data_IF_353193569323
#
_entry.id   IF_353193569323
#
_cell.length_a   1.000
_cell.length_b   1.000
_cell.length_c   1.000
_cell.angle_alpha   90.00
_cell.angle_beta   90.00
_cell.angle_gamma   90.00
#
_symmetry.space_group_name_H-M   'P 1'
#
loop_
_entity.id
_entity.type
_entity.pdbx_description
1 polymer ?
#
# COMPACT_ATOMS: atom_id res chain seq x y z
N UNK A 1 -4.75 13.92 -15.75
CA UNK A 1 -4.69 14.66 -14.67
C UNK A 1 -3.23 14.01 -14.13
N UNK A 2 -2.44 15.28 -14.03
CA UNK A 2 -0.69 15.06 -14.01
C UNK A 2 -1.26 14.91 -12.53
N UNK A 3 -0.43 14.11 -11.07
CA UNK A 3 -0.64 14.21 -10.26
C UNK A 3 0.46 15.60 -9.65
N UNK A 4 -0.36 15.97 -9.09
CA UNK A 4 0.67 17.67 -8.55
C UNK A 4 2.21 16.68 -8.09
N UNK A 5 3.30 17.33 -8.85
CA UNK A 5 4.50 16.68 -7.94
C UNK A 5 4.40 17.88 -6.36
N UNK A 6 5.41 17.15 -5.98
CA UNK A 6 5.93 18.25 -4.19
C UNK A 6 6.39 19.22 -4.73
N UNK A 7 5.98 19.81 -3.65
CA UNK A 7 6.15 21.41 -4.04
C UNK A 7 7.95 21.90 -3.96
N UNK A 8 8.24 22.26 -5.20
CA UNK A 8 10.06 22.81 -5.23
C UNK A 8 10.79 23.43 -4.74
N UNK A 9 10.27 24.13 -3.79
CA UNK A 9 10.48 25.10 -2.52
C UNK A 9 10.70 25.24 -1.00
N UNK A 10 9.80 24.03 -0.76
CA UNK A 10 9.39 23.82 0.38
C UNK A 10 10.13 22.40 1.02
N UNK A 11 10.74 22.70 2.09
CA UNK A 11 11.66 21.56 2.75
C UNK A 11 10.30 20.89 3.16
N UNK A 12 9.16 20.80 3.39
CA UNK A 12 8.07 20.56 3.45
C UNK A 12 6.89 20.18 2.96
N UNK A 13 5.89 19.02 3.32
CA UNK A 13 4.98 18.59 2.25
C UNK A 13 3.57 18.58 3.67
N UNK A 14 2.60 18.88 2.87
CA UNK A 14 0.89 19.36 3.81
C UNK A 14 0.49 18.46 3.59
N UNK A 15 -0.78 17.80 4.52
CA UNK A 15 -1.43 16.44 4.41
C UNK A 15 -2.13 16.27 3.29
N UNK A 16 -2.36 17.46 2.66
CA UNK A 16 -3.28 17.41 2.02
C UNK A 16 -2.65 17.29 0.39
N UNK A 17 -1.16 17.52 0.41
CA UNK A 17 -0.42 17.17 -0.59
C UNK A 17 0.09 16.02 -0.82
N UNK A 18 0.47 15.48 0.06
CA UNK A 18 0.27 14.10 0.27
C UNK A 18 -0.24 12.99 0.40
N UNK A 19 -1.68 13.58 0.60
CA UNK A 19 -2.95 12.55 0.41
C UNK A 19 -3.24 12.67 -0.81
N UNK A 20 -2.91 13.49 -1.32
CA UNK A 20 -3.55 13.44 -2.95
C UNK A 20 -2.42 12.78 -3.98
N UNK A 21 -1.35 12.06 -3.38
CA UNK A 21 -0.43 11.49 -4.11
C UNK A 21 -0.64 9.73 -3.60
N UNK A 22 -0.72 9.30 -2.63
CA UNK A 22 -0.88 8.50 -2.03
C UNK A 22 -2.21 7.23 -3.07
N UNK A 23 -1.76 5.90 -3.15
CA UNK A 23 -2.74 5.27 -4.26
C UNK A 23 -2.57 5.78 -5.73
N UNK A 24 -1.28 6.70 -5.86
CA UNK A 24 -0.80 7.46 -6.95
C UNK A 24 0.54 6.99 -7.71
N UNK A 25 0.78 6.54 -8.86
CA UNK A 25 1.90 6.69 -9.40
C UNK A 25 3.32 7.54 -8.70
N UNK A 26 3.13 8.54 -8.46
CA UNK A 26 3.65 9.92 -8.32
C UNK A 26 3.66 9.95 -6.96
N UNK A 27 3.41 8.54 -5.64
CA UNK A 27 3.59 8.46 -4.44
C UNK A 27 5.23 8.27 -4.22
N UNK A 28 5.27 9.59 -3.32
CA UNK A 28 7.04 9.44 -2.70
C UNK A 28 6.91 8.34 -2.28
N UNK A 29 8.30 7.98 -1.79
CA UNK A 29 8.53 6.78 -0.84
C UNK A 29 8.46 7.37 0.73
N UNK A 30 8.00 6.87 1.41
CA UNK A 30 7.19 7.59 2.83
C UNK A 30 7.91 6.72 3.77
N UNK A 31 8.74 7.46 4.84
CA UNK A 31 9.49 6.84 5.72
C UNK A 31 8.93 6.99 6.97
N UNK A 32 7.97 6.00 7.70
CA UNK A 32 8.17 6.61 8.89
C UNK A 32 10.07 6.19 9.54
N UNK A 33 9.96 7.50 10.55
CA UNK A 33 10.70 7.42 11.39
C UNK A 33 10.80 8.23 12.65
N UNK A 34 9.87 7.77 13.07
CA UNK A 34 9.55 7.80 15.08
C UNK A 34 10.44 6.76 15.52
N UNK A 35 10.77 7.17 16.68
CA UNK A 35 11.84 6.64 17.28
C UNK A 35 10.56 5.36 17.47
N UNK A 36 11.57 4.08 17.82
CA UNK A 36 11.29 2.67 17.98
C UNK A 36 10.23 2.14 18.82
N UNK A 37 10.44 2.85 19.93
CA UNK A 37 9.51 2.80 21.28
C UNK A 37 8.04 3.67 20.97
N UNK A 38 7.78 4.67 20.15
CA UNK A 38 7.00 5.51 19.56
C UNK A 38 6.25 4.61 18.68
N UNK A 39 7.19 4.14 17.00
CA UNK A 39 6.59 3.54 16.47
C UNK A 39 5.64 2.06 16.71
N UNK A 40 6.28 1.00 18.07
CA UNK A 40 5.61 -0.10 18.16
C UNK A 40 5.00 0.21 19.20
N UNK A 41 4.14 1.54 19.43
CA UNK A 41 3.09 1.17 20.31
C UNK A 41 2.21 1.98 19.51
N UNK A 42 2.29 2.47 17.91
CA UNK A 42 1.43 3.02 17.08
C UNK A 42 0.40 1.48 16.79
N UNK A 43 -0.82 2.10 16.53
CA UNK A 43 -1.89 1.12 16.30
C UNK A 43 -1.67 1.92 14.46
N UNK A 44 -1.45 2.67 14.08
CA UNK A 44 -1.53 3.27 12.50
C UNK A 44 0.01 3.72 11.84
N UNK A 45 0.17 3.49 10.26
CA UNK A 45 1.05 4.00 9.90
C UNK A 45 0.22 4.77 8.61
N UNK A 46 1.55 5.52 8.02
CA UNK A 46 0.65 6.53 6.77
C UNK A 46 0.84 4.72 5.94
N UNK A 47 -0.39 4.84 4.64
CA UNK A 47 -0.44 3.83 4.00
C UNK A 47 0.89 3.60 3.16
N UNK A 48 1.48 3.22 2.41
CA UNK A 48 3.27 2.48 2.13
C UNK A 48 4.30 2.28 2.53
N UNK A 49 4.31 3.38 3.86
CA UNK A 49 5.40 3.80 4.49
C UNK A 49 6.01 2.61 5.22
N UNK A 50 7.43 2.49 5.17
CA UNK A 50 8.58 1.81 5.79
C UNK A 50 9.39 2.39 7.13
N UNK A 51 9.08 1.72 7.95
CA UNK A 51 10.33 2.52 9.21
C UNK A 51 11.42 2.36 8.44
N UNK A 52 11.97 3.24 9.42
CA UNK A 52 13.82 3.95 9.86
C UNK A 52 14.10 4.60 10.56
N UNK A 53 15.30 4.23 11.14
CA UNK A 53 15.64 4.84 12.33
C UNK A 53 16.21 6.02 12.00
N UNK A 54 15.62 7.18 12.55
CA UNK A 54 15.64 8.69 12.38
C UNK A 54 17.50 9.08 12.41
N UNK A 55 18.06 8.77 12.96
CA UNK A 55 19.09 8.85 13.70
C UNK A 55 20.19 8.31 12.73
N UNK A 56 19.87 7.13 11.86
CA UNK A 56 20.64 6.03 10.93
C UNK A 56 20.15 6.74 9.72
N UNK A 57 19.47 8.05 9.71
CA UNK A 57 19.70 8.21 8.29
C UNK A 57 20.63 8.49 7.04
N UNK A 58 22.00 8.96 7.47
CA UNK A 58 22.78 8.38 6.63
C UNK A 58 23.20 7.06 5.97
N UNK A 59 22.97 5.59 7.01
CA UNK A 59 23.31 4.74 7.04
C UNK A 59 22.11 3.57 5.59
N UNK A 60 20.65 4.52 5.91
CA UNK A 60 19.69 3.85 4.72
C UNK A 60 19.38 4.65 3.52
N UNK A 61 19.96 5.78 3.15
CA UNK A 61 20.04 6.64 2.08
C UNK A 61 20.17 6.11 1.06
N UNK A 62 21.02 5.60 0.99
CA UNK A 62 21.65 4.57 -0.32
C UNK A 62 20.65 3.23 -0.59
N UNK A 63 19.86 3.09 0.39
CA UNK A 63 18.61 2.05 0.01
C UNK A 63 17.72 2.45 -0.20
N UNK A 64 17.25 4.18 -0.71
CA UNK A 64 16.32 4.69 -1.56
C UNK A 64 16.00 4.17 -2.71
N UNK A 65 15.09 4.07 -3.60
CA UNK A 65 15.06 3.94 -4.80
C UNK A 65 15.75 5.42 -5.77
N UNK A 66 16.77 5.35 -6.71
CA UNK A 66 17.14 6.70 -7.48
C UNK A 66 15.59 7.65 -7.80
N UNK A 67 16.26 8.72 -8.17
CA UNK A 67 15.10 9.34 -8.74
C UNK A 67 13.68 10.08 -8.14
N UNK A 68 13.62 8.80 -7.02
CA UNK A 68 12.27 9.10 -6.49
C UNK A 68 12.31 10.48 -4.69
N UNK A 69 11.35 11.45 -4.49
CA UNK A 69 10.71 11.83 -3.90
C UNK A 69 10.22 11.19 -2.54
N UNK A 70 11.14 11.75 -1.55
CA UNK A 70 11.41 11.15 -0.04
C UNK A 70 10.22 11.83 0.95
N UNK A 71 9.03 11.35 1.38
CA UNK A 71 8.45 11.72 2.66
C UNK A 71 8.89 11.04 3.86
N UNK A 72 9.51 12.00 4.72
CA UNK A 72 9.76 11.53 6.22
C UNK A 72 8.50 12.17 7.09
N UNK A 73 8.74 11.24 8.05
CA UNK A 73 7.33 11.77 9.10
C UNK A 73 7.64 11.26 10.34
N UNK A 74 6.98 12.06 11.23
CA UNK A 74 7.25 11.39 12.90
C UNK A 74 5.68 11.75 13.50
N UNK A 75 5.73 11.84 14.84
CA UNK A 75 4.39 11.88 15.41
C UNK A 75 3.88 13.10 14.97
N UNK A 76 4.45 14.79 15.20
CA UNK A 76 4.19 15.49 15.28
C UNK A 76 4.83 16.82 14.26
N UNK A 77 5.74 16.07 12.93
CA UNK A 77 6.39 16.86 12.16
C UNK A 77 7.62 17.69 12.51
N UNK A 78 7.97 17.80 13.76
CA UNK A 78 9.06 18.61 14.89
C UNK A 78 10.25 18.10 14.38
N UNK A 79 11.77 17.83 14.95
CA UNK A 79 12.56 18.13 15.00
C UNK A 79 13.13 16.06 14.53
N UNK A 80 12.65 15.38 14.60
CA UNK A 80 12.91 14.52 14.35
C UNK A 80 12.81 13.75 12.95
N UNK A 81 11.87 14.27 12.39
CA UNK A 81 11.29 14.04 10.80
C UNK A 81 12.40 15.31 10.10
N UNK A 82 12.51 15.95 10.69
CA UNK A 82 13.35 17.36 10.01
C UNK A 82 15.09 16.91 9.76
N UNK A 83 15.15 16.31 10.85
CA UNK A 83 17.04 15.83 11.06
C UNK A 83 16.91 15.11 10.18
N UNK A 84 16.25 14.33 10.19
CA UNK A 84 16.36 12.59 8.94
C UNK A 84 15.88 13.62 7.88
N UNK A 85 15.17 14.10 7.69
CA UNK A 85 14.80 15.14 6.29
C UNK A 85 16.18 15.83 5.90
N UNK A 86 16.46 16.40 6.38
CA UNK A 86 17.72 17.37 6.36
C UNK A 86 19.19 16.96 6.09
N UNK A 87 19.66 15.66 6.38
CA UNK A 87 20.69 14.34 6.45
C UNK A 87 20.92 13.98 5.16
N UNK A 88 19.18 13.56 4.71
CA UNK A 88 19.02 13.00 3.57
C UNK A 88 19.02 14.03 2.25
N UNK A 89 19.15 15.27 2.39
CA UNK A 89 19.39 16.15 1.94
C UNK A 89 20.67 16.38 1.06
N UNK A 90 21.06 16.74 1.96
CA UNK A 90 22.78 16.55 2.85
C UNK A 90 23.30 15.85 1.81
N UNK A 91 22.85 14.39 1.23
CA UNK A 91 23.34 13.11 1.31
C UNK A 91 22.99 13.59 -0.61
N UNK A 92 22.05 14.51 -1.11
CA UNK A 92 21.52 14.76 -2.34
C UNK A 92 20.08 13.79 -2.80
N UNK A 93 19.33 13.41 -1.98
CA UNK A 93 18.03 12.80 -2.02
C UNK A 93 16.91 13.95 -1.99
N UNK A 94 16.11 13.76 -2.93
CA UNK A 94 15.05 14.72 -2.92
C UNK A 94 14.18 14.67 -1.80
N UNK A 95 14.30 14.81 -0.46
CA UNK A 95 13.41 14.62 0.63
C UNK A 95 12.76 15.71 1.48
N UNK A 96 11.89 15.68 1.81
CA UNK A 96 10.73 16.15 2.74
C UNK A 96 10.31 15.56 3.63
N UNK A 97 9.76 16.60 4.89
CA UNK A 97 9.08 16.13 5.59
C UNK A 97 7.48 16.75 5.87
N UNK A 98 7.37 15.51 6.50
CA UNK A 98 5.60 15.55 6.70
C UNK A 98 5.19 16.37 7.70
N UNK A 99 4.60 17.83 7.39
CA UNK A 99 4.33 19.12 7.87
C UNK A 99 3.57 18.30 9.00
N UNK A 100 3.30 18.90 10.65
CA UNK A 100 2.21 17.98 11.67
C UNK A 100 2.54 16.51 11.53
N UNK A 101 3.20 15.85 10.95
CA UNK A 101 3.19 14.35 11.03
C UNK A 101 2.25 13.89 11.01
N UNK A 102 2.07 12.45 11.39
CA UNK A 102 0.93 11.58 11.60
C UNK A 102 0.01 11.77 12.08
N UNK A 103 -0.23 12.34 13.23
CA UNK A 103 -1.34 13.45 14.04
C UNK A 103 -2.19 13.82 13.04
N UNK A 104 -1.68 15.12 12.82
CA UNK A 104 -2.18 16.00 11.97
C UNK A 104 -2.41 15.41 10.58
N UNK A 105 -1.99 14.30 10.29
CA UNK A 105 -2.12 13.75 8.47
C UNK A 105 -3.58 12.92 9.18
N UNK A 106 -4.17 12.01 9.83
CA UNK A 106 -4.61 11.41 10.06
C UNK A 106 -6.13 12.15 10.38
N UNK A 107 -6.08 13.10 11.39
CA UNK A 107 -7.11 14.33 11.73
C UNK A 107 -7.25 15.22 10.65
N UNK A 108 -6.72 15.48 9.61
CA UNK A 108 -6.87 15.59 7.98
C UNK A 108 -7.86 14.67 6.84
N UNK A 109 -7.75 13.51 7.64
CA UNK A 109 -8.41 12.31 6.84
C UNK A 109 -7.45 11.90 6.16
N UNK A 110 -6.16 12.04 6.09
CA UNK A 110 -5.08 11.03 5.64
C UNK A 110 -5.05 9.32 5.21
N UNK A 111 -4.65 8.92 4.06
CA UNK A 111 -5.04 7.39 4.14
C UNK A 111 -3.98 7.09 4.69
N UNK A 112 -4.19 6.22 5.93
CA UNK A 112 -3.75 5.26 7.39
C UNK A 112 -3.99 3.80 7.34
N UNK A 113 -3.02 2.97 7.19
CA UNK A 113 -3.08 1.16 7.30
C UNK A 113 -3.31 0.94 9.01
N UNK A 114 -3.52 -0.08 9.73
CA UNK A 114 -3.04 -0.50 10.93
C UNK A 114 -1.60 -0.82 10.66
N UNK A 115 -1.24 -0.68 11.82
CA UNK A 115 0.32 -0.95 12.20
C UNK A 115 0.54 -2.78 12.46
N UNK A 116 1.93 -3.14 11.92
CA UNK A 116 2.09 -4.33 11.47
C UNK A 116 1.56 -5.22 10.44
N UNK A 117 1.25 -4.88 9.48
CA UNK A 117 0.06 -5.56 8.63
C UNK A 117 1.42 -6.99 8.21
N UNK A 118 2.54 -5.95 7.97
CA UNK A 118 3.15 -6.86 6.50
C UNK A 118 4.79 -7.24 7.93
N UNK A 119 5.69 -7.74 7.77
CA UNK A 119 7.24 -8.05 7.90
C UNK A 119 7.88 -6.74 7.72
N UNK A 120 8.24 -6.00 8.25
CA UNK A 120 8.69 -4.88 8.42
C UNK A 120 10.70 -4.62 7.80
N UNK A 121 11.42 -5.81 7.68
CA UNK A 121 12.65 -6.36 7.67
C UNK A 121 12.63 -6.56 5.68
N UNK A 122 11.53 -7.66 5.01
CA UNK A 122 11.61 -7.90 4.04
C UNK A 122 10.13 -7.47 3.02
N UNK A 123 9.87 -7.50 1.82
CA UNK A 123 8.93 -7.63 1.05
C UNK A 123 7.64 -8.56 1.50
N UNK A 124 6.62 -8.28 1.57
CA UNK A 124 5.66 -9.09 1.91
C UNK A 124 5.89 -9.84 0.65
N UNK A 125 5.12 -11.54 0.73
CA UNK A 125 4.81 -12.86 -0.35
C UNK A 125 3.61 -13.18 -0.27
N UNK A 126 2.79 -13.04 -1.45
CA UNK A 126 1.24 -13.08 -1.40
C UNK A 126 1.37 -14.67 -2.48
N UNK A 127 0.83 -15.54 -1.92
CA UNK A 127 0.63 -16.69 -2.98
C UNK A 127 -0.98 -16.86 -3.43
N UNK A 128 -0.81 -16.89 -4.87
CA UNK A 128 -2.30 -17.22 -5.10
C UNK A 128 -2.45 -18.53 -6.48
N UNK A 129 -3.05 -18.78 -6.97
CA UNK A 129 -3.29 -19.62 -7.96
C UNK A 129 -2.89 -18.93 -9.80
N UNK A 130 -2.18 -19.54 -10.38
CA UNK A 130 -1.92 -18.92 -11.86
C UNK A 130 -3.54 -18.92 -12.98
N UNK A 131 -3.33 -18.13 -13.83
CA UNK A 131 -4.53 -17.63 -14.30
C UNK A 131 -5.47 -16.70 -13.38
N UNK A 132 -4.91 -15.80 -13.22
CA UNK A 132 -5.87 -14.88 -12.25
C UNK A 132 -7.18 -14.50 -12.97
N UNK A 133 -7.95 -14.03 -12.13
CA UNK A 133 -9.43 -13.57 -12.65
C UNK A 133 -9.17 -11.85 -11.64
N UNK A 134 -10.75 -11.29 -12.08
CA UNK A 134 -10.61 -9.83 -11.34
C UNK A 134 -9.82 -9.83 -9.88
N UNK A 135 -10.24 -10.72 -8.77
CA UNK A 135 -10.09 -10.24 -7.49
C UNK A 135 -8.48 -10.60 -7.26
N UNK A 136 -7.70 -11.61 -7.85
CA UNK A 136 -6.35 -12.18 -8.02
C UNK A 136 -5.60 -10.85 -8.93
N UNK A 137 -6.21 -10.04 -9.61
CA UNK A 137 -5.66 -8.29 -9.99
C UNK A 137 -5.79 -8.10 -8.94
N UNK A 138 -6.90 -6.92 -8.86
CA UNK A 138 -7.49 -5.97 -7.60
C UNK A 138 -6.97 -6.35 -6.22
N UNK A 139 -6.82 -7.57 -5.62
CA UNK A 139 -5.75 -7.82 -4.64
C UNK A 139 -4.32 -7.41 -4.33
N UNK A 140 -3.55 -7.39 -5.27
CA UNK A 140 -1.99 -7.30 -5.75
C UNK A 140 -1.98 -5.63 -6.28
N UNK A 141 -2.87 -5.06 -6.91
CA UNK A 141 -2.96 -3.42 -6.62
C UNK A 141 -3.09 -3.04 -5.50
N UNK A 142 -4.17 -3.10 -4.82
CA UNK A 142 -4.57 -3.19 -3.39
C UNK A 142 -3.08 -2.61 -2.65
N UNK A 143 -2.54 -4.13 -2.24
CA UNK A 143 -1.44 -4.54 -1.52
C UNK A 143 0.03 -3.41 -2.21
N UNK A 144 -0.03 -3.49 -3.13
CA UNK A 144 1.19 -2.90 -3.78
C UNK A 144 0.82 -0.90 -3.69
N UNK A 145 -0.01 -0.87 -3.63
CA UNK A 145 -0.74 0.89 -3.60
C UNK A 145 -0.72 1.25 -2.46
N UNK A 146 -1.30 0.26 -0.98
CA UNK A 146 -1.66 1.14 0.51
C UNK A 146 -0.59 0.51 1.56
N UNK A 147 -0.30 -0.61 0.93
CA UNK A 147 0.59 -1.94 2.09
C UNK A 147 1.72 -1.84 2.27
N UNK A 148 2.10 -2.27 0.80
CA UNK A 148 3.75 -2.79 0.78
C UNK A 148 3.95 -2.34 -0.69
N UNK A 149 4.51 -1.27 -1.10
CA UNK A 149 4.89 -0.79 -3.16
C UNK A 149 5.78 -2.34 -3.32
N UNK A 150 6.52 -2.76 -2.46
CA UNK A 150 7.44 -4.21 -3.11
C UNK A 150 7.32 -5.39 -3.10
N UNK A 151 5.50 -5.16 -2.73
CA UNK A 151 5.16 -6.73 -2.58
C UNK A 151 5.53 -7.86 -3.37
N UNK A 152 5.55 -8.73 -3.27
CA UNK A 152 5.96 -10.18 -4.35
C UNK A 152 4.64 -10.88 -4.40
N UNK A 153 4.62 -11.32 -5.46
CA UNK A 153 3.27 -12.12 -5.63
C UNK A 153 3.73 -13.51 -6.58
N UNK A 154 3.06 -14.66 -6.04
CA UNK A 154 3.35 -16.09 -7.13
C UNK A 154 2.08 -16.55 -7.03
N UNK A 155 2.46 -16.79 -8.08
CA UNK A 155 0.88 -17.17 -9.18
C UNK A 155 1.88 -19.03 -9.71
N UNK A 156 0.70 -19.89 -8.85
CA UNK A 156 1.63 -21.01 -8.84
C UNK A 156 0.17 -22.32 -9.12
N UNK A 157 0.29 -23.38 -9.60
CA UNK A 157 -0.19 -24.61 -9.36
C UNK A 157 -1.17 -24.27 -8.45
N UNK A 158 -2.55 -24.93 -8.78
CA UNK A 158 -3.78 -24.01 -7.69
C UNK A 158 -3.59 -25.31 -6.03
N UNK A 159 -3.22 -26.43 -6.48
CA UNK A 159 -2.31 -27.43 -5.45
C UNK A 159 -1.41 -27.41 -4.70
N UNK A 160 -0.58 -26.48 -5.03
CA UNK A 160 0.82 -26.17 -4.60
C UNK A 160 0.57 -24.95 -4.32
N UNK A 161 -0.50 -23.85 -3.73
CA UNK A 161 -0.34 -22.45 -3.53
C UNK A 161 0.09 -22.67 -1.48
N UNK A 162 -0.69 -23.35 -1.20
CA UNK A 162 -0.41 -23.51 0.17
C UNK A 162 1.13 -23.94 0.59
N UNK A 163 1.34 -24.99 0.02
CA UNK A 163 3.01 -25.64 -0.27
C UNK A 163 3.73 -24.80 -0.21
N UNK A 164 3.51 -23.53 -1.36
CA UNK A 164 4.67 -22.56 -1.81
C UNK A 164 4.75 -21.27 -0.94
N UNK A 165 3.36 -20.90 -0.01
CA UNK A 165 2.45 -20.11 0.89
C UNK A 165 3.90 -20.12 2.32
N UNK A 166 3.99 -21.90 2.46
CA UNK A 166 5.30 -22.44 3.38
C UNK A 166 6.52 -22.25 3.35
N UNK A 167 6.91 -22.53 2.07
CA UNK A 167 8.21 -22.66 2.01
C UNK A 167 8.94 -21.34 1.73
N UNK A 168 7.94 -20.61 1.24
CA UNK A 168 8.34 -18.69 0.74
C UNK A 168 7.75 -17.80 1.92
N UNK A 169 7.33 -18.85 3.48
CA UNK A 169 6.70 -17.57 4.19
C UNK A 169 6.00 -16.52 3.91
N UNK A 170 5.15 -16.80 2.63
CA UNK A 170 4.41 -16.16 2.18
C UNK A 170 2.77 -15.98 2.43
N UNK A 171 1.97 -15.63 2.14
CA UNK A 171 0.50 -15.30 2.53
C UNK A 171 -0.31 -15.80 1.73
N UNK A 172 -0.88 -17.12 1.43
CA UNK A 172 -1.90 -17.52 0.49
C UNK A 172 -3.20 -16.83 0.73
N UNK A 173 -3.63 -16.38 -1.04
CA UNK A 173 -4.92 -15.79 -0.77
C UNK A 173 -6.06 -15.79 -1.98
N UNK A 174 -7.06 -15.79 -2.24
CA UNK A 174 -8.35 -16.44 -2.97
C UNK A 174 -8.32 -18.17 -3.20
N UNK A 175 -7.84 -18.49 -2.15
CA UNK A 175 -8.43 -20.05 -2.01
C UNK A 175 -9.14 -20.17 -0.85
N UNK A 176 -9.57 -21.78 -1.13
CA UNK A 176 -10.58 -22.08 0.32
C UNK A 176 -9.55 -22.63 1.67
N UNK A 177 -10.62 -21.38 2.78
CA UNK A 177 -9.95 -22.13 3.93
C UNK A 177 -8.89 -21.26 4.73
N UNK A 178 -8.72 -20.15 4.10
CA UNK A 178 -7.63 -19.08 3.98
C UNK A 178 -8.31 -18.17 4.94
N UNK A 179 -7.33 -16.74 5.61
CA UNK A 179 -7.68 -16.03 5.61
C UNK A 179 -8.44 -14.56 4.99
N UNK A 180 -7.54 -14.82 3.47
CA UNK A 180 -8.20 -13.81 2.52
C UNK A 180 -9.02 -14.41 1.57
N UNK A 181 -10.02 -14.65 1.66
CA UNK A 181 -10.96 -15.92 0.91
C UNK A 181 -12.39 -15.35 0.66
N UNK A 182 -13.17 -15.38 -0.27
CA UNK A 182 -14.45 -14.99 0.10
C UNK A 182 -15.39 -15.53 0.90
N UNK A 183 -15.64 -14.26 1.53
CA UNK A 183 -16.70 -14.44 2.82
C UNK A 183 -18.35 -14.14 2.39
N UNK A 184 -19.35 -15.13 2.75
CA UNK A 184 -20.57 -14.67 2.15
C UNK A 184 -20.65 -14.08 1.05
N UNK A 185 -21.01 -12.91 0.75
CA UNK A 185 -21.00 -11.61 -0.88
C UNK A 185 -20.14 -11.48 -0.79
N UNK A 186 -19.03 -11.00 0.16
CA UNK A 186 -17.53 -10.61 0.08
C UNK A 186 -16.83 -11.54 -0.72
N UNK A 187 -15.87 -10.86 -1.70
CA UNK A 187 -14.44 -11.03 -2.16
C UNK A 187 -13.69 -10.93 -1.43
N UNK A 188 -12.16 -11.50 -1.87
CA UNK A 188 -10.84 -11.08 -1.38
C UNK A 188 -10.77 -10.09 -0.98
N UNK A 189 -11.09 -9.33 -2.19
CA UNK A 189 -10.47 -7.68 -1.97
C UNK A 189 -11.32 -6.92 -0.91
N UNK A 190 -12.59 -7.10 -0.59
CA UNK A 190 -12.97 -6.60 0.18
C UNK A 190 -12.59 -7.18 1.51
N UNK A 191 -11.75 -8.33 1.76
CA UNK A 191 -10.90 -8.41 3.15
C UNK A 191 -9.57 -8.21 3.23
N UNK A 192 -9.46 -7.63 2.29
CA UNK A 192 -7.97 -6.78 2.12
C UNK A 192 -8.25 -5.37 2.24
N UNK A 193 -9.38 -4.88 2.28
CA UNK A 193 -9.65 -3.57 2.27
C UNK A 193 -9.85 -3.16 4.22
N UNK A 194 -11.10 -4.31 4.15
CA UNK A 194 -11.39 -4.62 6.00
C UNK A 194 -10.03 -4.87 6.98
N UNK A 195 -9.21 -5.53 6.72
CA UNK A 195 -7.92 -6.00 7.20
C UNK A 195 -7.16 -4.91 7.57
N UNK A 196 -6.73 -3.88 6.20
CA UNK A 196 -6.19 -2.90 6.46
C UNK A 196 -6.27 -1.71 7.01
N UNK A 197 -7.70 -1.69 7.25
CA UNK A 197 -8.32 -0.32 8.00
C UNK A 197 -8.26 0.76 7.83
N UNK A 198 -8.14 1.32 6.35
CA UNK A 198 -8.39 2.15 5.24
C UNK A 198 -9.74 2.54 5.60
N UNK A 199 -10.01 3.72 5.55
CA UNK A 199 -11.22 4.60 5.14
C UNK A 199 -11.41 5.47 4.28
N UNK A 200 -11.72 5.12 3.19
CA UNK A 200 -11.53 5.95 1.84
C UNK A 200 -12.98 5.51 0.75
N UNK A 201 -13.67 6.65 0.76
CA UNK A 201 -15.01 6.12 0.10
C UNK A 201 -14.45 5.76 -1.68
N UNK A 202 -13.51 6.62 -2.31
CA UNK A 202 -13.06 5.70 -3.62
C UNK A 202 -12.78 4.34 -3.38
N UNK A 203 -11.98 3.87 -2.86
CA UNK A 203 -11.11 1.91 -2.18
C UNK A 203 -13.49 1.78 -2.13
N UNK A 204 -13.76 2.12 -1.25
CA UNK A 204 -15.25 1.75 -0.77
C UNK A 204 -15.78 1.15 -2.20
N UNK A 205 -15.54 1.98 -3.10
CA UNK A 205 -16.87 2.33 -4.07
C UNK A 205 -15.78 1.57 -5.32
N UNK A 206 -14.53 1.24 -5.24
CA UNK A 206 -13.98 0.44 -5.76
C UNK A 206 -14.05 -1.23 -5.21
N UNK A 207 -14.14 -1.11 -4.18
CA UNK A 207 -14.68 -2.73 -3.97
C UNK A 207 -16.01 -3.22 -4.23
N UNK A 208 -16.93 -2.40 -4.24
CA UNK A 208 -18.32 -2.94 -4.85
C UNK A 208 -18.37 -3.08 -6.52
N UNK A 209 -17.47 -1.83 -7.16
CA UNK A 209 -17.16 -2.53 -8.86
C UNK A 209 -16.37 -3.89 -8.69
N UNK A 210 -15.45 -4.04 -7.88
CA UNK A 210 -14.75 -5.64 -7.94
C UNK A 210 -15.65 -6.86 -7.63
N UNK A 211 -16.37 -6.29 -6.24
CA UNK A 211 -17.11 -7.56 -5.65
C UNK A 211 -18.11 -7.62 -6.87
N UNK A 212 -18.65 -6.81 -7.52
CA UNK A 212 -19.98 -7.13 -8.23
C UNK A 212 -19.67 -7.49 -9.92
N UNK A 213 -17.91 -7.58 -10.43
CA UNK A 213 -17.70 -8.11 -11.44
C UNK A 213 -17.03 -9.35 -11.11
N UNK A 214 -16.45 -9.78 -10.12
CA UNK A 214 -15.76 -11.16 -9.17
C UNK A 214 -16.80 -11.62 -9.33
N UNK A 215 -17.73 -11.91 -8.65
CA UNK A 215 -18.74 -12.39 -8.47
C UNK A 215 -20.07 -12.46 -8.95
N UNK A 216 -19.76 -11.71 -10.13
CA UNK A 216 -21.15 -11.84 -10.96
C UNK A 216 -22.05 -11.16 -10.85
N UNK A 217 -22.55 -10.15 -9.87
CA UNK A 217 -23.04 -9.57 -9.16
C UNK A 217 -23.12 -8.10 -10.11
N UNK A 218 -23.58 -8.02 -11.67
CA UNK A 218 -23.18 -7.33 -12.75
C UNK A 218 -24.32 -5.63 -12.08
N UNK A 219 -25.17 -6.43 -11.32
CA UNK A 219 -25.95 -5.10 -10.91
C UNK A 219 -25.40 -4.20 -9.92
N UNK A 220 -24.57 -4.56 -9.37
CA UNK A 220 -23.83 -3.84 -7.97
C UNK A 220 -23.50 -2.34 -8.12
N UNK A 221 -22.97 -2.50 -9.56
CA UNK A 221 -22.60 -1.02 -9.71
C UNK A 221 -22.30 -0.97 -11.47
N UNK A 222 -22.50 -0.10 -12.06
CA UNK A 222 -23.09 0.15 -13.86
C UNK A 222 -21.55 -0.39 -14.54
N UNK A 223 -20.38 -0.07 -13.26
CA UNK A 223 -18.78 -0.18 -14.15
C UNK A 223 -18.93 -2.08 -14.44
N UNK A 224 -19.39 -2.69 -13.28
CA UNK A 224 -18.96 -4.36 -13.42
C UNK A 224 -19.20 -5.26 -14.39
N UNK A 225 -20.13 -4.75 -15.01
CA UNK A 225 -19.88 -5.89 -16.61
C UNK A 225 -18.96 -5.36 -17.67
N UNK A 226 -18.65 -4.24 -17.76
CA UNK A 226 -17.27 -3.90 -18.74
C UNK A 226 -15.76 -4.32 -17.43
N UNK A 227 -15.46 -4.59 -16.43
CA UNK A 227 -14.76 -4.99 -15.90
C UNK A 227 -14.49 -6.40 -16.14
N UNK A 228 -15.44 -7.24 -15.96
CA UNK A 228 -15.74 -8.69 -16.31
C UNK A 228 -15.22 -8.58 -17.75
N UNK A 229 -16.17 -8.24 -18.72
CA UNK A 229 -15.47 -8.07 -20.14
C UNK A 229 -13.95 -8.13 -20.40
N UNK A 230 -13.46 -6.92 -20.01
CA UNK A 230 -12.04 -6.63 -20.34
C UNK A 230 -11.25 -8.18 -19.09
N UNK A 231 -11.96 -8.56 -18.12
CA UNK A 231 -11.32 -9.60 -18.09
C UNK A 231 -10.99 -10.84 -18.64
N UNK A 232 -12.27 -11.10 -19.01
CA UNK A 232 -12.71 -12.22 -20.09
C UNK A 232 -11.85 -11.99 -21.16
N UNK A 233 -11.69 -11.16 -21.65
CA UNK A 233 -10.79 -11.13 -22.70
C UNK A 233 -9.26 -11.21 -22.82
N UNK A 234 -9.08 -10.33 -21.64
CA UNK A 234 -7.60 -10.78 -21.09
C UNK A 234 -7.23 -12.32 -21.16
N UNK A 235 -8.20 -12.78 -20.59
CA UNK A 235 -7.78 -14.32 -20.16
C UNK A 235 -8.02 -15.10 -21.49
N UNK A 236 -8.76 -14.22 -22.82
CA UNK A 236 -9.13 -15.62 -23.78
C UNK A 236 -7.71 -15.36 -24.39
N UNK A 237 -7.05 -13.85 -24.60
CA UNK A 237 -5.36 -13.69 -25.05
C UNK A 237 -4.24 -13.75 -24.66
N UNK A 238 -4.46 -14.41 -23.49
CA UNK A 238 -3.23 -15.01 -23.01
C UNK A 238 -4.22 -16.55 -22.30
N UNK A 239 -4.78 -17.00 -22.90
CA UNK A 239 -4.81 -18.20 -22.40
C UNK A 239 -4.16 -19.81 -22.30
#
# INVERSE_FOLDING_TARGET
>A
MVAPALPLSANAVSADDLNRLIGTDACPVIVDVRRRTAFDKADAMIATAIWRDHAAAADWADSLPDECSVVVYCVHGHAISQSAAATLRALGVDAYFLDGGIEHFADAGGVTVKHGLVPEDRPSIWVTRERPKIDRIACPWFIRRFIDPDAVFHYVGKEFVSDVATETGGIPYDIPDVDFSHVGENCSFDAFVAWSGIKDPALDRLADIVRGADTGKLDLAPECAGLLATSLGLSALYA
#
